data_IF_229610450452
#
_entry.id   IF_229610450452
#
_cell.length_a   1.000
_cell.length_b   1.000
_cell.length_c   1.000
_cell.angle_alpha   90.00
_cell.angle_beta   90.00
_cell.angle_gamma   90.00
#
_symmetry.space_group_name_H-M   'P 1'
#
loop_
_entity.id
_entity.type
_entity.pdbx_description
1 polymer ?
#
# COMPACT_ATOMS: atom_id res chain seq x y z
N UNK A 1 41.63 -15.67 -9.65
CA UNK A 1 41.62 -16.47 -11.00
C UNK A 1 43.29 -17.62 -10.55
N UNK A 2 42.33 -19.28 -10.39
CA UNK A 2 43.15 -19.86 -10.30
C UNK A 2 44.39 -20.00 -10.39
N UNK A 3 45.80 -20.67 -9.89
CA UNK A 3 47.42 -19.79 -10.25
C UNK A 3 47.77 -20.93 -11.37
N UNK A 4 47.05 -22.42 -10.94
CA UNK A 4 47.84 -23.56 -11.84
C UNK A 4 46.60 -24.48 -12.54
N UNK A 5 46.99 -25.45 -12.89
CA UNK A 5 46.23 -26.39 -13.54
C UNK A 5 45.03 -27.55 -12.84
N UNK A 6 46.19 -27.95 -11.85
CA UNK A 6 45.89 -28.39 -10.57
C UNK A 6 44.03 -28.36 -9.95
N UNK A 7 44.78 -26.55 -9.31
CA UNK A 7 43.19 -25.77 -8.57
C UNK A 7 42.06 -25.27 -10.31
N UNK A 8 42.26 -25.18 -11.31
CA UNK A 8 41.87 -25.25 -12.61
C UNK A 8 40.88 -26.17 -12.76
N UNK A 9 41.12 -27.43 -12.75
CA UNK A 9 40.36 -28.66 -12.55
C UNK A 9 39.89 -29.02 -11.40
N UNK A 10 40.40 -28.68 -10.19
CA UNK A 10 39.49 -28.91 -9.14
C UNK A 10 38.18 -27.87 -8.84
N UNK A 11 38.55 -26.62 -9.56
CA UNK A 11 37.30 -25.63 -9.75
C UNK A 11 36.43 -26.01 -10.73
N UNK A 12 36.88 -26.49 -11.74
CA UNK A 12 35.44 -27.03 -12.89
C UNK A 12 34.73 -28.05 -12.43
N UNK A 13 35.78 -29.19 -11.95
CA UNK A 13 34.79 -30.00 -11.08
C UNK A 13 34.13 -29.61 -10.30
N UNK A 14 34.28 -28.75 -9.08
CA UNK A 14 33.49 -28.71 -8.14
C UNK A 14 32.60 -27.35 -8.53
N UNK A 15 32.36 -27.12 -9.99
CA UNK A 15 31.64 -25.78 -10.62
C UNK A 15 29.98 -27.43 -11.29
N UNK A 16 31.13 -28.12 -11.99
CA UNK A 16 30.19 -29.66 -13.34
C UNK A 16 29.29 -29.82 -11.90
N UNK A 17 30.05 -30.19 -10.60
CA UNK A 17 29.24 -31.42 -9.86
C UNK A 17 28.06 -30.10 -8.89
N UNK A 18 27.70 -29.10 -9.31
CA UNK A 18 26.91 -28.30 -9.04
C UNK A 18 25.28 -28.35 -9.76
N UNK A 19 24.68 -28.80 -8.96
CA UNK A 19 23.11 -28.69 -9.51
C UNK A 19 22.35 -27.47 -9.76
N UNK A 20 22.55 -27.05 -10.92
CA UNK A 20 21.83 -25.84 -11.57
C UNK A 20 20.52 -25.67 -11.15
N UNK A 21 19.68 -27.33 -11.30
CA UNK A 21 18.43 -26.56 -11.34
C UNK A 21 18.24 -26.56 -9.84
N UNK A 22 18.67 -27.21 -9.25
CA UNK A 22 18.82 -26.97 -7.37
C UNK A 22 19.23 -25.72 -7.19
N UNK A 23 20.09 -25.05 -7.46
CA UNK A 23 20.66 -23.55 -7.85
C UNK A 23 19.38 -22.67 -8.21
N UNK A 24 18.64 -22.75 -9.10
CA UNK A 24 17.76 -21.84 -9.91
C UNK A 24 16.67 -22.32 -9.09
N UNK A 25 16.32 -23.24 -8.32
CA UNK A 25 15.31 -23.25 -6.79
C UNK A 25 14.99 -22.95 -6.02
N UNK A 26 16.39 -22.71 -5.42
CA UNK A 26 16.54 -22.21 -4.21
C UNK A 26 17.05 -20.70 -4.46
N UNK A 27 17.15 -20.30 -5.71
CA UNK A 27 17.59 -19.17 -6.18
C UNK A 27 15.82 -18.24 -6.09
N UNK A 28 14.89 -18.78 -6.81
CA UNK A 28 13.88 -18.75 -6.95
C UNK A 28 12.75 -18.71 -5.96
N UNK A 29 13.23 -18.52 -4.67
CA UNK A 29 12.51 -18.60 -3.19
C UNK A 29 13.14 -16.63 -2.99
N UNK A 30 12.48 -15.85 -2.05
CA UNK A 30 13.16 -14.34 -1.63
C UNK A 30 13.62 -14.64 -0.26
N UNK A 31 14.82 -14.20 -0.54
CA UNK A 31 15.80 -13.67 1.02
C UNK A 31 14.99 -13.52 1.94
N UNK A 32 14.32 -12.44 1.98
CA UNK A 32 13.66 -11.67 3.01
C UNK A 32 12.30 -12.22 3.30
N UNK A 33 11.02 -13.16 2.90
CA UNK A 33 10.13 -13.32 3.27
C UNK A 33 10.10 -13.80 4.58
N UNK A 34 8.39 -12.88 4.73
CA UNK A 34 7.73 -13.61 6.10
C UNK A 34 7.99 -14.80 6.54
N UNK A 35 7.89 -15.49 8.02
CA UNK A 35 8.09 -16.46 8.79
C UNK A 35 7.00 -17.32 7.93
N UNK A 36 5.64 -16.92 7.35
CA UNK A 36 4.52 -18.00 7.19
C UNK A 36 5.24 -18.04 5.67
N UNK A 37 5.51 -17.25 4.74
CA UNK A 37 5.75 -17.41 3.46
C UNK A 37 6.68 -18.60 3.76
N UNK A 38 7.88 -18.36 4.74
CA UNK A 38 9.61 -19.11 4.14
C UNK A 38 8.49 -20.47 4.68
N UNK A 39 8.10 -20.57 5.81
CA UNK A 39 8.10 -22.32 6.39
C UNK A 39 7.10 -22.71 6.16
N UNK A 40 5.69 -22.24 5.26
CA UNK A 40 4.47 -23.06 5.01
C UNK A 40 4.33 -22.99 3.81
N UNK A 41 5.10 -22.17 2.85
CA UNK A 41 4.42 -21.78 1.30
C UNK A 41 5.94 -22.39 0.30
N UNK A 42 6.92 -21.62 0.78
CA UNK A 42 8.02 -22.02 -0.29
C UNK A 42 8.82 -22.87 -0.18
N UNK A 43 8.65 -24.12 0.79
CA UNK A 43 9.14 -25.73 0.60
C UNK A 43 8.63 -26.07 -0.07
N UNK A 44 7.21 -26.13 -0.60
CA UNK A 44 6.61 -26.87 -1.68
C UNK A 44 6.31 -25.79 -3.01
N UNK A 45 5.53 -24.48 -3.02
CA UNK A 45 5.18 -23.61 -3.81
C UNK A 45 6.61 -23.61 -5.25
N UNK A 46 7.72 -23.61 -4.83
CA UNK A 46 8.82 -23.07 -5.74
C UNK A 46 8.89 -25.00 -6.85
N UNK A 47 8.48 -25.94 -6.18
CA UNK A 47 8.48 -27.30 -6.97
C UNK A 47 6.91 -26.89 -7.97
N UNK A 48 5.83 -25.90 -7.44
CA UNK A 48 5.04 -26.06 -8.33
C UNK A 48 5.25 -25.01 -8.97
N UNK A 49 6.07 -24.02 -9.19
CA UNK A 49 6.44 -23.06 -9.90
C UNK A 49 7.36 -24.06 -11.03
N UNK A 50 8.14 -25.18 -10.84
CA UNK A 50 8.81 -25.78 -11.71
C UNK A 50 7.95 -26.48 -12.78
N UNK A 51 6.95 -27.17 -12.10
CA UNK A 51 5.81 -27.76 -12.59
C UNK A 51 5.31 -26.68 -13.87
N UNK A 52 5.09 -25.67 -13.48
CA UNK A 52 4.07 -24.59 -14.59
C UNK A 52 4.95 -24.43 -15.36
N UNK A 53 6.87 -24.06 -14.86
CA UNK A 53 7.79 -23.97 -15.88
C UNK A 53 7.43 -25.09 -16.82
N UNK A 54 7.73 -26.23 -16.45
CA UNK A 54 7.96 -27.73 -17.56
C UNK A 54 6.59 -27.51 -18.26
N UNK A 55 5.42 -27.16 -17.70
CA UNK A 55 4.60 -27.29 -18.59
C UNK A 55 4.09 -25.74 -19.66
N UNK A 56 5.40 -24.99 -19.65
CA UNK A 56 5.10 -23.85 -20.28
C UNK A 56 4.54 -22.71 -19.73
N UNK A 57 3.62 -22.87 -19.01
CA UNK A 57 2.99 -21.86 -17.90
C UNK A 57 4.03 -20.79 -18.07
N UNK A 58 3.06 -19.13 -18.26
CA UNK A 58 3.74 -18.07 -17.85
C UNK A 58 3.57 -17.48 -16.78
N UNK A 59 4.62 -16.51 -15.82
CA UNK A 59 4.15 -15.78 -14.74
C UNK A 59 2.68 -15.03 -14.60
N UNK A 60 2.70 -14.30 -16.13
CA UNK A 60 1.35 -13.25 -15.80
C UNK A 60 -0.29 -14.36 -16.09
N UNK A 61 -0.17 -15.82 -16.49
CA UNK A 61 -1.07 -16.59 -16.03
C UNK A 61 -1.42 -17.52 -15.01
N UNK A 62 0.02 -17.79 -14.31
CA UNK A 62 -0.75 -17.87 -12.67
C UNK A 62 -0.91 -16.61 -12.07
N UNK A 63 -0.24 -15.74 -12.54
CA UNK A 63 -0.65 -14.57 -11.58
C UNK A 63 -2.43 -14.24 -11.93
N UNK A 64 -2.74 -14.51 -13.22
CA UNK A 64 -4.09 -14.39 -13.05
C UNK A 64 -4.48 -15.28 -12.79
N UNK A 65 -4.31 -16.34 -12.49
CA UNK A 65 -5.32 -17.56 -11.87
C UNK A 65 -5.62 -17.17 -10.32
N UNK A 66 -4.21 -17.04 -9.80
CA UNK A 66 -4.24 -16.75 -8.50
C UNK A 66 -5.08 -15.23 -7.88
N UNK A 67 -5.65 -14.31 -9.22
CA UNK A 67 -6.92 -13.18 -8.83
C UNK A 67 -7.81 -13.77 -9.04
N UNK A 68 -8.13 -14.76 -9.89
CA UNK A 68 -9.07 -15.33 -9.90
C UNK A 68 -9.48 -16.14 -8.63
N UNK A 69 -9.00 -16.97 -8.39
CA UNK A 69 -9.00 -17.46 -7.21
C UNK A 69 -9.44 -16.64 -5.51
N UNK A 70 -8.63 -15.61 -5.53
CA UNK A 70 -8.96 -14.84 -4.68
C UNK A 70 -10.69 -14.49 -4.88
N UNK A 71 -10.63 -14.01 -5.82
CA UNK A 71 -12.32 -13.52 -6.14
C UNK A 71 -13.57 -14.06 -6.23
N UNK A 72 -12.81 -15.14 -6.49
CA UNK A 72 -14.33 -16.54 -5.73
C UNK A 72 -14.09 -17.08 -4.68
N UNK A 73 -13.23 -16.05 -4.13
CA UNK A 73 -12.42 -16.32 -2.32
C UNK A 73 -13.86 -15.41 -1.38
N UNK A 74 -13.47 -13.76 -2.05
CA UNK A 74 -14.60 -12.72 -2.23
C UNK A 74 -15.61 -13.40 -1.98
N UNK A 75 -16.27 -14.05 -3.25
CA UNK A 75 -17.54 -14.22 -3.57
C UNK A 75 -18.13 -15.51 -2.56
N UNK A 76 -17.50 -16.22 -1.85
CA UNK A 76 -17.82 -17.14 -1.21
C UNK A 76 -17.78 -16.99 0.22
N UNK A 77 -17.05 -15.70 0.36
CA UNK A 77 -17.42 -14.70 1.59
C UNK A 77 -18.49 -14.19 1.67
N UNK A 78 -18.82 -13.75 0.75
CA UNK A 78 -19.89 -12.41 0.81
C UNK A 78 -21.34 -13.69 0.64
N UNK A 79 -21.41 -14.77 0.54
CA UNK A 79 -22.21 -15.59 0.49
C UNK A 79 -22.79 -15.38 2.43
N UNK A 80 -22.14 -15.28 3.43
CA UNK A 80 -22.35 -15.19 4.74
C UNK A 80 -22.86 -16.14 5.32
N UNK A 81 -22.66 -17.61 4.54
CA UNK A 81 -22.82 -18.52 5.42
C UNK A 81 -21.33 -19.53 5.60
N UNK A 82 -21.45 -20.03 7.35
CA UNK A 82 -20.13 -21.23 7.85
C UNK A 82 -19.61 -21.53 6.56
N UNK A 83 -20.30 -22.51 5.89
CA UNK A 83 -19.27 -23.05 4.80
C UNK A 83 -19.06 -22.20 3.44
N UNK A 84 -19.20 -20.69 3.49
CA UNK A 84 -18.85 -19.75 2.48
C UNK A 84 -17.35 -19.21 3.16
N UNK A 85 -17.30 -19.11 4.57
CA UNK A 85 -16.54 -18.60 5.07
C UNK A 85 -15.41 -19.63 5.04
N UNK A 86 -15.98 -20.45 5.27
CA UNK A 86 -14.57 -22.04 5.25
C UNK A 86 -14.05 -21.82 3.94
N UNK A 87 -14.73 -22.22 3.16
CA UNK A 87 -14.39 -22.27 1.47
C UNK A 87 -13.44 -20.74 0.82
N UNK A 88 -13.75 -19.52 1.62
CA UNK A 88 -13.54 -18.68 1.22
C UNK A 88 -11.84 -18.27 1.99
N UNK A 89 -11.45 -18.93 3.12
CA UNK A 89 -10.50 -18.97 3.84
C UNK A 89 -9.04 -20.15 3.25
N UNK A 90 -9.79 -21.21 2.79
CA UNK A 90 -9.49 -22.15 1.95
C UNK A 90 -8.71 -21.58 0.68
N UNK A 91 -9.55 -21.06 0.14
CA UNK A 91 -9.32 -20.38 -1.48
C UNK A 91 -8.35 -19.21 -1.08
N UNK A 92 -8.33 -18.86 -0.29
CA UNK A 92 -7.61 -17.44 -0.07
C UNK A 92 -6.24 -18.15 -0.03
N UNK A 93 -5.97 -19.04 1.05
CA UNK A 93 -4.62 -20.13 1.06
C UNK A 93 -3.89 -20.36 -0.27
N UNK A 94 -5.03 -20.77 -1.34
CA UNK A 94 -4.74 -21.20 -2.37
C UNK A 94 -3.97 -19.84 -3.49
N UNK A 95 -4.66 -18.74 -3.09
CA UNK A 95 -4.78 -18.04 -4.01
C UNK A 95 -3.08 -17.17 -3.59
N UNK A 96 -3.01 -17.02 -2.27
CA UNK A 96 -2.02 -17.26 -1.89
C UNK A 96 -0.74 -18.10 -2.00
N UNK A 97 -0.38 -19.60 -2.70
CA UNK A 97 0.18 -20.29 -2.79
C UNK A 97 0.64 -19.85 -4.23
N UNK A 98 -0.28 -19.60 -5.05
CA UNK A 98 -0.33 -18.89 -6.30
C UNK A 98 0.44 -18.06 -6.36
N UNK A 99 0.08 -17.21 -6.30
CA UNK A 99 0.46 -16.39 -6.07
C UNK A 99 2.14 -16.14 -5.59
N UNK A 100 2.49 -17.11 -4.23
CA UNK A 100 3.76 -17.13 -4.54
C UNK A 100 5.15 -17.94 -5.50
N UNK A 101 3.96 -18.30 -6.26
CA UNK A 101 4.08 -19.62 -7.34
C UNK A 101 4.71 -18.36 -8.34
N UNK A 102 3.89 -17.33 -9.06
CA UNK A 102 4.32 -16.48 -9.82
C UNK A 102 5.52 -15.89 -9.93
N UNK A 103 6.03 -15.35 -8.95
CA UNK A 103 7.38 -14.87 -8.59
C UNK A 103 8.01 -15.49 -8.39
N UNK A 104 7.87 -16.78 -8.31
CA UNK A 104 8.92 -17.97 -8.18
C UNK A 104 9.17 -18.49 -9.80
N UNK A 105 7.85 -18.60 -10.30
CA UNK A 105 8.38 -18.78 -11.46
C UNK A 105 8.99 -18.12 -12.61
N UNK A 106 8.80 -16.91 -12.57
CA UNK A 106 9.49 -15.26 -13.00
C UNK A 106 10.60 -15.66 -12.96
N UNK A 107 11.50 -15.85 -11.30
CA UNK A 107 12.65 -15.97 -11.21
C UNK A 107 13.19 -17.12 -12.08
N UNK A 108 12.79 -18.52 -11.67
CA UNK A 108 12.83 -19.96 -12.07
C UNK A 108 13.47 -20.05 -13.34
N UNK A 109 12.52 -19.30 -14.16
CA UNK A 109 12.55 -19.16 -15.43
C UNK A 109 12.98 -18.31 -15.98
N UNK A 110 13.24 -17.02 -15.68
CA UNK A 110 13.91 -15.78 -16.19
C UNK A 110 13.30 -14.74 -16.96
N UNK A 111 12.24 -14.68 -16.70
CA UNK A 111 10.78 -14.60 -17.55
C UNK A 111 10.62 -13.16 -16.42
N UNK A 112 11.03 -11.86 -16.76
CA UNK A 112 10.92 -10.87 -16.41
C UNK A 112 9.97 -9.65 -16.97
N UNK A 113 9.06 -8.75 -16.66
CA UNK A 113 8.40 -8.01 -17.44
C UNK A 113 7.99 -6.97 -16.41
N UNK A 114 7.62 -5.55 -17.08
CA UNK A 114 6.91 -4.21 -16.36
C UNK A 114 5.54 -4.40 -16.21
N UNK A 115 5.36 -5.37 -17.39
CA UNK A 115 3.71 -6.15 -17.51
C UNK A 115 3.64 -6.72 -16.08
N UNK A 116 4.18 -7.31 -16.04
CA UNK A 116 4.28 -8.72 -15.29
C UNK A 116 4.22 -8.04 -13.76
N UNK A 117 5.65 -7.43 -13.85
CA UNK A 117 5.49 -6.47 -11.83
C UNK A 117 4.09 -5.67 -11.58
N UNK A 118 3.87 -4.57 -12.53
CA UNK A 118 2.81 -3.92 -12.24
C UNK A 118 1.15 -4.91 -12.30
N UNK A 119 1.24 -5.82 -12.95
CA UNK A 119 -0.21 -7.03 -12.53
C UNK A 119 -0.31 -7.53 -11.45
N UNK A 120 1.02 -8.03 -11.11
CA UNK A 120 1.43 -8.82 -9.44
C UNK A 120 1.03 -7.99 -8.88
N UNK A 121 1.89 -6.40 -8.50
CA UNK A 121 1.31 -4.93 -7.53
C UNK A 121 0.04 -4.98 -7.15
N UNK A 122 -0.52 -4.81 -8.70
CA UNK A 122 -2.18 -4.31 -9.28
C UNK A 122 -2.99 -5.16 -8.32
N UNK A 123 -2.61 -6.84 -8.41
CA UNK A 123 -3.52 -7.56 -8.33
C UNK A 123 -3.45 -7.60 -7.43
N UNK A 124 -2.09 -7.72 -6.21
CA UNK A 124 -2.61 -7.93 -4.79
C UNK A 124 -3.06 -6.84 -4.22
N UNK A 125 -3.41 -5.77 -4.56
CA UNK A 125 -4.19 -4.76 -3.86
C UNK A 125 -5.81 -5.07 -4.32
N UNK A 126 -6.25 -5.11 -5.36
CA UNK A 126 -7.65 -5.83 -5.75
C UNK A 126 -8.10 -7.19 -5.25
N UNK A 127 -6.87 -8.19 -4.82
CA UNK A 127 -7.44 -9.49 -4.00
C UNK A 127 -7.40 -8.96 -2.42
N UNK A 128 -6.82 -8.08 -1.84
CA UNK A 128 -7.13 -7.17 -0.37
C UNK A 128 -8.23 -6.83 -0.26
N UNK A 129 -8.62 -5.99 -1.56
CA UNK A 129 -9.80 -5.47 -1.32
C UNK A 129 -11.08 -5.51 -1.34
N UNK A 130 -11.31 -6.52 -2.67
CA UNK A 130 -12.31 -7.68 -2.74
C UNK A 130 -12.14 -8.58 -1.96
N UNK A 131 -11.35 -9.15 -0.74
CA UNK A 131 -11.88 -9.92 0.12
C UNK A 131 -12.38 -9.26 1.18
N UNK A 132 -12.12 -7.92 1.91
CA UNK A 132 -12.38 -7.36 2.44
C UNK A 132 -14.36 -6.49 2.55
N UNK A 133 -14.58 -6.25 0.65
CA UNK A 133 -15.97 -5.68 0.50
C UNK A 133 -16.19 -7.19 0.46
N UNK A 134 -16.16 -8.77 0.23
CA UNK A 134 -16.96 -9.89 0.60
C UNK A 134 -17.33 -10.10 1.86
N UNK A 135 -16.03 -10.30 2.62
CA UNK A 135 -16.32 -10.39 3.87
C UNK A 135 -17.41 -9.15 4.89
N UNK A 136 -17.34 -7.69 4.36
CA UNK A 136 -18.29 -6.96 4.61
C UNK A 136 -19.62 -7.17 4.19
N UNK A 137 -19.97 -7.59 3.08
CA UNK A 137 -21.10 -8.30 1.96
C UNK A 137 -21.95 -9.22 2.91
N UNK A 138 -20.54 -10.48 2.61
CA UNK A 138 -21.27 -11.46 4.02
C UNK A 138 -21.98 -10.86 5.11
N UNK A 139 -20.85 -10.32 6.27
CA UNK A 139 -21.22 -9.74 7.39
C UNK A 139 -22.82 -9.25 7.36
N UNK A 140 -22.77 -8.32 6.16
CA UNK A 140 -24.00 -7.18 6.73
C UNK A 140 -25.27 -8.04 5.94
N UNK A 141 -25.37 -9.03 5.43
CA UNK A 141 -26.43 -10.35 4.45
C UNK A 141 -26.60 -10.86 6.44
N UNK A 142 -26.18 -11.14 7.20
CA UNK A 142 -26.71 -11.89 8.31
C UNK A 142 -26.92 -10.36 9.56
N UNK A 143 -26.99 -9.55 9.42
CA UNK A 143 -27.41 -7.84 10.10
C UNK A 143 -26.44 -7.63 11.09
N UNK A 144 -24.74 -7.81 10.24
CA UNK A 144 -23.56 -7.59 11.19
C UNK A 144 -23.36 -6.44 9.84
N UNK A 145 -23.30 -5.36 10.17
CA UNK A 145 -22.82 -4.01 9.49
C UNK A 145 -20.94 -3.93 10.00
N UNK A 146 -20.29 -4.34 9.01
CA UNK A 146 -18.37 -3.91 9.47
C UNK A 146 -17.92 -3.45 8.13
N UNK A 147 -18.72 -2.74 7.33
CA UNK A 147 -18.00 -2.03 6.50
C UNK A 147 -17.44 -0.76 7.11
N UNK A 148 -17.47 -0.15 8.02
CA UNK A 148 -16.71 1.05 8.71
C UNK A 148 -15.50 0.30 9.11
N UNK A 149 -15.39 -1.06 9.37
CA UNK A 149 -14.18 -2.00 9.83
C UNK A 149 -13.37 -2.16 8.76
N UNK A 150 -14.20 -2.38 7.72
CA UNK A 150 -13.24 -2.97 6.32
C UNK A 150 -12.80 -2.03 5.56
N UNK A 151 -13.47 -0.56 5.87
CA UNK A 151 -12.52 0.64 4.93
C UNK A 151 -11.66 1.14 6.31
N UNK A 152 -12.15 1.07 7.77
CA UNK A 152 -10.79 1.73 8.74
C UNK A 152 -9.30 0.23 8.60
N UNK A 153 -9.91 -0.61 8.21
CA UNK A 153 -8.56 -1.47 7.66
C UNK A 153 -7.46 -1.35 6.28
N UNK A 154 -8.40 -0.76 5.41
CA UNK A 154 -8.22 -0.35 4.40
C UNK A 154 -6.69 0.96 4.18
N UNK A 155 -7.39 1.94 5.17
CA UNK A 155 -7.34 2.78 5.51
C UNK A 155 -5.51 2.85 6.44
N UNK A 156 -5.96 2.13 7.72
CA UNK A 156 -4.69 2.24 7.94
C UNK A 156 -3.65 1.15 7.67
N UNK A 157 -3.74 0.24 6.92
CA UNK A 157 -3.00 -0.37 5.40
C UNK A 157 -2.53 0.81 4.81
N UNK A 158 -2.94 1.38 3.88
CA UNK A 158 -3.14 2.34 2.77
C UNK A 158 -1.98 3.46 3.51
N UNK A 159 -1.84 3.57 4.52
CA UNK A 159 -1.27 5.13 5.52
C UNK A 159 0.17 4.01 5.52
N UNK A 160 -0.40 2.86 6.48
CA UNK A 160 1.56 2.22 6.61
C UNK A 160 2.14 2.20 5.77
N UNK A 161 1.44 1.19 4.49
CA UNK A 161 2.09 1.12 3.17
C UNK A 161 2.93 2.32 2.53
N UNK A 162 2.33 3.91 2.38
CA UNK A 162 3.00 5.03 2.06
C UNK A 162 3.60 5.37 2.83
N UNK A 163 3.98 4.82 4.52
CA UNK A 163 5.36 5.37 5.79
C UNK A 163 5.98 4.50 4.69
N UNK A 164 5.99 3.12 4.52
CA UNK A 164 7.12 2.11 4.30
C UNK A 164 7.83 2.70 2.95
N UNK A 165 7.02 3.13 2.10
CA UNK A 165 7.46 3.41 0.44
C UNK A 165 7.65 5.10 0.59
N UNK A 166 7.29 5.83 1.33
CA UNK A 166 7.90 7.32 1.47
C UNK A 166 9.00 7.17 2.10
N UNK A 167 9.46 6.24 3.61
CA UNK A 167 10.79 6.60 3.76
C UNK A 167 11.87 6.23 3.01
N UNK A 168 11.55 4.48 2.38
CA UNK A 168 12.44 4.15 1.62
C UNK A 168 12.73 5.24 0.70
N UNK A 169 12.27 5.76 -0.31
CA UNK A 169 12.40 6.50 -1.25
C UNK A 169 13.16 8.01 -0.66
N UNK A 170 12.73 8.50 0.52
CA UNK A 170 13.82 9.47 1.18
C UNK A 170 15.17 9.21 1.26
N UNK A 171 15.16 7.79 1.46
CA UNK A 171 16.91 7.71 1.92
C UNK A 171 17.29 6.56 1.06
N UNK A 172 17.01 6.13 -0.29
CA UNK A 172 17.65 5.72 -1.70
C UNK A 172 18.71 6.01 -1.79
N UNK A 173 19.15 7.28 -2.01
CA UNK A 173 19.98 7.50 -2.56
C UNK A 173 21.25 7.73 -1.15
N UNK A 174 20.54 7.94 0.26
CA UNK A 174 21.35 8.15 1.37
C UNK A 174 22.34 7.59 1.43
N UNK A 175 23.61 8.08 1.76
CA UNK A 175 25.02 7.57 1.53
C UNK A 175 24.78 6.99 3.20
N UNK A 176 25.29 5.63 3.30
CA UNK A 176 25.28 5.17 4.82
C UNK A 176 26.21 5.47 5.99
N UNK A 177 25.56 6.37 6.90
CA UNK A 177 26.46 6.13 8.00
C UNK A 177 26.44 5.56 9.18
N UNK A 178 27.01 4.01 9.92
CA UNK A 178 27.00 3.99 11.04
C UNK A 178 26.45 4.39 12.30
N UNK A 179 25.38 3.94 12.57
CA UNK A 179 24.45 4.70 13.31
C UNK A 179 24.55 3.27 14.53
N UNK A 180 24.43 3.96 15.93
CA UNK A 180 24.43 3.04 16.62
C UNK A 180 23.13 1.75 17.09
N UNK A 181 21.92 2.44 16.13
CA UNK A 181 21.15 1.49 15.67
C UNK A 181 21.42 0.52 14.84
N UNK A 182 22.03 0.55 14.34
CA UNK A 182 22.52 -0.51 13.35
C UNK A 182 23.66 -1.43 14.11
N UNK A 183 24.08 -0.77 14.69
CA UNK A 183 24.78 -1.97 15.82
C UNK A 183 24.39 -2.22 16.70
N UNK A 184 23.22 -2.34 17.32
CA UNK A 184 21.94 -2.95 17.89
C UNK A 184 21.08 -3.67 17.11
N UNK A 185 20.82 -3.83 16.30
CA UNK A 185 20.18 -4.81 15.17
C UNK A 185 21.38 -5.64 14.93
N UNK A 186 22.56 -5.55 14.47
CA UNK A 186 23.81 -6.87 14.56
C UNK A 186 23.79 -7.64 15.56
N UNK A 187 23.45 -7.26 16.58
CA UNK A 187 23.68 -8.14 17.98
C UNK A 187 22.30 -8.52 17.91
N UNK A 188 21.34 -8.19 17.82
CA UNK A 188 20.07 -8.96 17.75
C UNK A 188 20.29 -9.89 16.75
N UNK A 189 20.44 -9.54 15.51
CA UNK A 189 20.66 -10.50 14.38
C UNK A 189 21.13 -12.00 15.12
N UNK A 190 22.51 -11.90 15.77
CA UNK A 190 22.87 -13.03 16.70
C UNK A 190 22.21 -14.01 17.37
N UNK A 191 20.75 -13.93 17.65
CA UNK A 191 20.19 -14.54 17.95
C UNK A 191 18.69 -14.74 17.03
N UNK A 192 18.70 -16.07 16.25
CA UNK A 192 18.52 -16.02 15.04
C UNK A 192 17.04 -16.01 15.50
N UNK A 193 16.61 -16.34 16.32
CA UNK A 193 14.36 -16.72 16.69
C UNK A 193 14.27 -14.91 16.45
N UNK A 194 15.06 -14.03 17.00
CA UNK A 194 14.55 -12.99 17.22
C UNK A 194 14.12 -12.01 16.12
N UNK A 195 15.34 -12.72 14.94
CA UNK A 195 15.00 -12.39 13.44
C UNK A 195 13.40 -12.05 13.04
N UNK A 196 13.15 -13.82 13.37
CA UNK A 196 11.55 -13.94 13.04
C UNK A 196 10.69 -13.49 13.46
N UNK A 197 10.71 -13.02 14.68
CA UNK A 197 9.89 -12.56 15.85
C UNK A 197 9.89 -10.98 15.24
N UNK A 198 10.88 -10.14 15.47
CA UNK A 198 10.96 -8.63 14.66
C UNK A 198 10.30 -8.84 13.52
N UNK A 199 10.30 -10.16 12.50
CA UNK A 199 9.30 -9.92 10.59
C UNK A 199 8.02 -10.39 11.32
N UNK A 200 7.43 -11.33 12.24
CA UNK A 200 6.06 -11.09 12.57
C UNK A 200 5.46 -10.45 13.00
N UNK A 201 6.05 -9.47 13.98
CA UNK A 201 5.64 -8.06 14.14
C UNK A 201 4.97 -6.76 13.91
N UNK A 202 5.25 -7.26 12.93
CA UNK A 202 5.46 -6.18 11.39
C UNK A 202 3.93 -7.04 10.78
N UNK A 203 3.70 -8.14 10.81
CA UNK A 203 2.18 -8.86 10.29
C UNK A 203 2.71 -8.40 8.99
N UNK A 204 3.40 -9.15 8.32
CA UNK A 204 3.71 -9.22 6.80
C UNK A 204 2.70 -9.87 5.85
N UNK A 205 3.36 -9.80 4.54
CA UNK A 205 1.67 -10.48 3.89
C UNK A 205 1.30 -11.64 3.74
N UNK A 206 2.31 -12.54 4.03
CA UNK A 206 2.09 -13.84 4.76
C UNK A 206 1.38 -14.73 5.86
N UNK A 207 1.98 -13.41 6.77
CA UNK A 207 1.42 -14.12 8.36
C UNK A 207 0.04 -13.31 8.09
N UNK A 208 -0.43 -11.67 8.12
CA UNK A 208 -1.56 -11.77 7.43
C UNK A 208 -2.29 -11.94 6.65
N UNK A 209 -2.43 -13.30 5.26
CA UNK A 209 -2.94 -13.65 4.80
C UNK A 209 -3.35 -14.82 5.27
N UNK A 210 -2.09 -15.46 6.13
CA UNK A 210 -2.99 -17.21 6.63
C UNK A 210 -3.43 -16.08 8.11
N UNK A 211 -3.85 -15.02 8.63
CA UNK A 211 -4.19 -14.55 10.17
C UNK A 211 -6.08 -14.76 9.15
N UNK A 212 -5.96 -14.17 8.54
CA UNK A 212 -7.15 -13.28 7.58
C UNK A 212 -7.94 -14.74 7.45
N UNK A 213 -7.01 -15.97 6.28
CA UNK A 213 -7.63 -16.96 5.99
C UNK A 213 -8.37 -17.98 7.25
N UNK A 214 -7.59 -18.40 8.07
CA UNK A 214 -8.03 -19.17 9.25
C UNK A 214 -9.05 -18.34 10.07
N UNK A 215 -8.93 -16.64 10.68
CA UNK A 215 -10.07 -16.09 11.31
C UNK A 215 -11.51 -16.12 10.40
N UNK A 216 -10.82 -16.07 9.19
CA UNK A 216 -12.01 -16.10 7.96
C UNK A 216 -13.08 -17.33 8.29
N UNK A 217 -12.16 -18.24 8.70
CA UNK A 217 -13.09 -19.65 8.69
C UNK A 217 -13.24 -20.35 9.93
N UNK A 218 -12.77 -19.53 11.16
CA UNK A 218 -13.07 -20.28 12.24
C UNK A 218 -14.22 -19.47 13.00
N UNK A 219 -14.22 -17.91 12.59
CA UNK A 219 -14.47 -16.96 13.28
C UNK A 219 -15.70 -16.40 12.70
N UNK A 220 -15.72 -14.96 13.12
CA UNK A 220 -16.18 -14.02 12.24
C UNK A 220 -15.94 -13.02 11.54
N UNK A 221 -16.58 -12.14 10.66
CA UNK A 221 -15.82 -10.77 9.60
C UNK A 221 -15.41 -9.62 10.89
N UNK A 222 -16.44 -9.60 11.84
CA UNK A 222 -16.00 -8.11 12.70
C UNK A 222 -14.93 -8.39 13.33
N UNK A 223 -14.53 -10.00 13.68
CA UNK A 223 -13.34 -10.56 14.38
C UNK A 223 -12.21 -9.96 13.87
N UNK A 224 -12.02 -10.86 12.26
CA UNK A 224 -11.06 -10.64 11.33
C UNK A 224 -11.02 -9.37 10.94
N UNK A 225 -11.46 -8.39 10.79
CA UNK A 225 -11.58 -7.05 10.90
C UNK A 225 -10.16 -6.18 12.09
N UNK A 226 -11.37 -6.85 13.37
CA UNK A 226 -10.50 -6.41 14.73
C UNK A 226 -8.78 -6.36 14.95
N UNK A 227 -9.15 -8.01 14.44
CA UNK A 227 -7.44 -8.17 14.70
C UNK A 227 -6.51 -7.60 13.99
N UNK A 228 -7.43 -7.59 12.56
CA UNK A 228 -6.55 -7.19 11.33
C UNK A 228 -5.91 -5.55 11.44
N UNK A 229 -6.84 -4.32 12.38
CA UNK A 229 -6.85 -3.11 12.52
C UNK A 229 -5.97 -3.49 13.61
N UNK A 230 -5.63 -3.70 14.73
CA UNK A 230 -4.69 -3.78 16.03
C UNK A 230 -3.73 -4.43 15.80
N UNK A 231 -3.46 -5.49 14.72
CA UNK A 231 -2.02 -6.33 14.17
C UNK A 231 -1.43 -4.94 13.70
N UNK A 232 -1.70 -4.65 12.53
CA UNK A 232 -1.57 -3.48 11.98
C UNK A 232 -1.50 -2.43 12.43
N UNK A 233 -2.63 -1.75 12.90
CA UNK A 233 -1.96 -0.45 13.78
C UNK A 233 -0.83 -1.03 14.90
N UNK A 234 -0.64 -2.01 15.57
CA UNK A 234 0.67 -1.99 16.05
C UNK A 234 2.31 -2.17 15.28
N UNK A 235 2.29 -2.77 14.15
CA UNK A 235 2.86 -3.10 13.27
C UNK A 235 3.65 -1.58 12.58
N UNK A 236 2.42 -0.92 12.25
CA UNK A 236 2.54 0.68 11.46
C UNK A 236 3.30 1.75 12.88
N UNK A 237 2.28 1.29 14.11
CA UNK A 237 3.68 1.86 15.24
C UNK A 237 5.24 1.95 15.64
N UNK A 238 5.01 0.77 15.13
CA UNK A 238 6.08 -0.16 15.81
C UNK A 238 7.27 0.26 14.81
N UNK A 239 6.67 0.24 13.54
CA UNK A 239 8.11 0.48 12.18
C UNK A 239 8.16 1.88 11.81
N UNK A 240 6.71 2.79 12.13
CA UNK A 240 6.99 4.10 12.13
C UNK A 240 7.55 4.93 13.40
N UNK A 241 7.80 4.67 14.46
CA UNK A 241 8.87 4.72 15.26
C UNK A 241 9.97 4.82 15.27
N UNK A 242 10.31 3.48 15.13
CA UNK A 242 11.75 2.68 14.69
C UNK A 242 12.49 4.05 13.76
N UNK A 243 11.54 4.33 12.62
CA UNK A 243 11.95 4.79 10.80
C UNK A 243 11.99 7.12 11.65
N UNK A 244 10.99 7.45 12.49
CA UNK A 244 10.81 8.34 12.85
C UNK A 244 12.48 8.45 13.98
N UNK A 245 12.47 7.80 14.87
CA UNK A 245 14.05 7.54 15.72
C UNK A 245 15.26 7.70 14.33
N UNK A 246 15.38 6.86 13.72
CA UNK A 246 16.12 6.76 12.26
C UNK A 246 17.09 8.02 11.78
N UNK A 247 15.27 8.59 11.79
CA UNK A 247 15.69 9.87 10.79
C UNK A 247 16.23 11.39 11.38
N UNK A 248 15.75 10.68 12.54
CA UNK A 248 16.04 12.07 13.32
C UNK A 248 17.74 12.00 13.74
N UNK A 249 17.98 11.07 14.34
CA UNK A 249 19.50 10.27 14.27
C UNK A 249 20.34 10.25 13.47
N UNK A 250 19.78 10.12 12.21
CA UNK A 250 20.70 10.03 11.04
C UNK A 250 20.52 11.58 10.60
N UNK A 251 22.06 12.01 10.30
CA UNK A 251 22.04 13.41 9.83
C UNK A 251 22.77 13.03 7.77
N UNK A 252 21.92 12.05 7.25
CA UNK A 252 21.50 11.97 5.88
C UNK A 252 21.01 13.46 4.87
N UNK A 253 21.48 14.10 4.08
CA UNK A 253 21.41 14.74 3.54
C UNK A 253 20.56 13.91 1.63
N UNK A 254 19.01 14.75 1.93
CA UNK A 254 18.03 13.91 0.56
C UNK A 254 18.49 14.94 -0.16
N UNK A 255 18.99 13.66 -1.40
CA UNK A 255 18.40 14.24 -2.84
C UNK A 255 17.29 15.29 -3.50
N UNK A 256 17.64 16.42 -4.70
CA UNK A 256 16.63 16.90 -5.07
C UNK A 256 15.44 15.64 -5.83
N UNK A 257 16.31 14.27 -6.10
CA UNK A 257 15.10 13.01 -6.65
C UNK A 257 14.25 13.00 -5.52
N UNK A 258 14.96 12.48 -4.31
CA UNK A 258 14.11 12.10 -2.91
C UNK A 258 13.01 13.27 -2.60
N UNK A 259 13.00 14.41 -2.67
CA UNK A 259 12.49 15.60 -2.57
C UNK A 259 10.94 15.58 -3.88
N UNK A 260 11.54 15.61 -5.13
CA UNK A 260 10.45 15.50 -5.90
C UNK A 260 9.79 14.26 -5.85
N UNK A 261 10.26 13.17 -5.62
CA UNK A 261 9.39 12.12 -5.60
C UNK A 261 8.15 11.08 -3.90
N UNK A 262 8.65 12.35 -2.95
CA UNK A 262 8.10 12.70 -1.75
C UNK A 262 6.78 13.54 -2.45
N UNK A 263 7.55 14.62 -2.85
CA UNK A 263 6.51 16.05 -3.59
C UNK A 263 4.82 15.21 -4.53
N UNK A 264 5.49 13.90 -5.13
CA UNK A 264 4.86 13.29 -6.42
C UNK A 264 3.81 12.04 -5.56
N UNK A 265 4.01 11.98 -4.22
CA UNK A 265 3.43 10.64 -3.86
C UNK A 265 2.74 11.32 -2.88
N UNK A 266 3.09 12.93 -2.73
CA UNK A 266 1.79 13.67 -1.38
C UNK A 266 0.70 13.84 -2.77
N UNK A 267 0.34 13.48 -3.45
CA UNK A 267 -0.74 14.00 -4.88
C UNK A 267 -1.34 15.24 -4.49
N UNK A 268 -0.40 16.40 -4.80
CA UNK A 268 -1.34 17.50 -4.39
C UNK A 268 -2.20 18.12 -5.61
N UNK A 269 -3.20 18.51 -5.31
CA UNK A 269 -3.76 18.92 -6.33
C UNK A 269 -3.21 20.61 -6.71
N UNK A 270 -4.52 21.04 -7.76
CA UNK A 270 -4.63 22.65 -8.14
C UNK A 270 -4.45 23.46 -6.86
N UNK A 271 -5.59 23.05 -5.84
CA UNK A 271 -5.95 23.97 -4.79
C UNK A 271 -4.36 24.00 -3.97
N UNK A 272 -4.20 23.23 -3.31
CA UNK A 272 -2.92 23.47 -2.79
C UNK A 272 -1.60 23.89 -3.74
N UNK A 273 -1.62 23.62 -4.77
CA UNK A 273 -0.38 24.06 -5.62
C UNK A 273 -0.39 25.53 -5.84
N UNK A 274 -1.95 26.46 -5.92
CA UNK A 274 -2.31 27.56 -5.92
C UNK A 274 -1.50 28.43 -4.85
N UNK A 275 -1.84 27.66 -3.23
CA UNK A 275 -1.20 28.37 -2.20
C UNK A 275 0.28 27.57 -1.78
N UNK A 276 0.74 26.54 -2.61
CA UNK A 276 2.51 26.77 -2.37
C UNK A 276 3.19 27.88 -3.36
N UNK A 277 2.51 27.88 -4.66
CA UNK A 277 2.78 28.91 -5.83
C UNK A 277 2.79 30.48 -5.61
N UNK A 278 1.77 31.10 -4.31
CA UNK A 278 1.62 31.95 -4.20
C UNK A 278 2.68 32.08 -2.61
N UNK A 279 2.92 30.94 -2.01
CA UNK A 279 4.14 31.02 -0.35
C UNK A 279 5.39 30.88 -0.95
N UNK A 280 5.45 30.78 -2.56
CA UNK A 280 7.07 30.66 -3.28
C UNK A 280 7.37 31.99 -3.47
N UNK A 281 6.33 33.06 -3.67
CA UNK A 281 6.82 34.57 -4.16
C UNK A 281 8.14 35.08 -3.07
N UNK A 282 8.61 36.11 -4.30
CA UNK A 282 9.66 36.94 -3.52
C UNK A 282 9.05 37.72 -2.47
N UNK A 283 9.93 37.64 -1.24
CA UNK A 283 9.76 38.46 -0.61
C UNK A 283 8.68 37.86 0.52
N UNK A 284 7.59 36.81 0.38
CA UNK A 284 6.78 35.99 1.17
C UNK A 284 7.56 35.19 2.52
N UNK A 285 7.36 35.63 3.85
CA UNK A 285 8.06 34.62 4.71
C UNK A 285 7.39 33.12 4.62
N UNK A 286 8.03 32.43 4.60
CA UNK A 286 7.32 30.70 4.37
C UNK A 286 6.23 30.84 5.48
N UNK A 287 5.09 30.14 5.56
CA UNK A 287 4.62 29.91 6.61
C UNK A 287 5.03 29.13 7.98
N UNK A 288 5.84 28.17 7.64
CA UNK A 288 6.77 27.06 8.13
C UNK A 288 8.11 26.88 8.50
N UNK A 289 8.85 27.02 9.13
CA UNK A 289 10.02 25.91 9.09
C UNK A 289 9.87 24.61 8.90
N UNK A 290 9.20 23.74 9.26
CA UNK A 290 8.64 22.84 9.31
C UNK A 290 7.25 22.36 8.82
N UNK A 291 7.79 21.62 7.53
CA UNK A 291 6.46 20.86 6.91
C UNK A 291 5.45 19.74 7.14
N UNK A 292 5.72 19.00 7.76
CA UNK A 292 5.32 17.98 8.51
C UNK A 292 4.60 18.87 9.65
N UNK A 293 4.98 19.40 10.54
CA UNK A 293 4.31 20.24 11.51
C UNK A 293 3.13 20.82 10.76
N UNK A 294 3.07 21.50 9.45
CA UNK A 294 1.68 22.20 9.27
C UNK A 294 1.01 20.83 8.01
N UNK A 295 1.53 19.83 8.18
CA UNK A 295 0.34 19.07 7.05
C UNK A 295 -0.13 18.30 8.10
N UNK A 296 0.97 18.44 9.30
CA UNK A 296 -0.18 17.45 10.61
C UNK A 296 -1.06 17.82 11.19
N UNK A 297 -0.96 19.48 11.37
CA UNK A 297 -2.10 20.10 12.24
C UNK A 297 -3.22 20.50 11.28
N UNK A 298 -3.07 20.43 9.89
CA UNK A 298 -4.27 20.56 8.78
C UNK A 298 -4.65 19.33 9.04
N UNK A 299 -4.20 18.33 9.08
CA UNK A 299 -5.16 16.74 9.07
C UNK A 299 -5.30 16.49 10.32
N UNK A 300 -4.84 16.93 11.29
CA UNK A 300 -6.10 16.99 12.73
C UNK A 300 -6.63 17.30 12.70
N UNK A 301 -6.83 18.80 12.30
CA UNK A 301 -7.62 19.52 12.29
C UNK A 301 -9.19 19.56 11.86
N UNK A 302 -8.83 18.71 10.10
CA UNK A 302 -9.67 18.41 9.49
C UNK A 302 -10.29 17.06 9.92
N UNK A 303 -9.76 16.11 10.50
CA UNK A 303 -10.34 14.74 10.94
C UNK A 303 -10.89 15.34 12.17
N UNK A 304 -10.61 16.09 13.36
CA UNK A 304 -11.17 16.82 14.24
C UNK A 304 -12.59 17.09 13.87
N UNK A 305 -12.77 18.11 13.10
CA UNK A 305 -14.10 18.75 12.50
C UNK A 305 -15.09 17.83 11.77
N UNK A 306 -14.39 16.95 11.19
CA UNK A 306 -15.22 15.51 10.88
C UNK A 306 -15.90 14.55 11.93
N UNK A 307 -15.07 14.33 12.74
CA UNK A 307 -15.65 13.48 13.96
C UNK A 307 -16.19 14.84 14.62
N UNK A 308 -15.97 15.44 15.43
CA UNK A 308 -17.00 16.28 16.32
C UNK A 308 -17.90 17.20 15.67
N UNK A 309 -18.30 17.72 14.46
CA UNK A 309 -19.18 18.72 14.23
C UNK A 309 -20.65 17.73 13.62
N UNK A 310 -21.39 18.07 13.56
CA UNK A 310 -22.88 17.28 12.94
C UNK A 310 -22.18 16.80 11.50
N UNK A 311 -22.85 16.17 11.37
CA UNK A 311 -22.76 15.74 9.51
C UNK A 311 -23.15 16.78 8.64
N UNK A 312 -23.32 17.14 7.58
CA UNK A 312 -23.44 18.19 6.65
C UNK A 312 -23.21 19.70 8.00
N UNK A 313 -22.29 19.57 8.48
CA UNK A 313 -21.74 21.20 9.01
C UNK A 313 -20.82 21.96 8.18
N UNK A 314 -21.21 23.06 7.85
CA UNK A 314 -20.33 24.42 7.46
C UNK A 314 -18.64 24.11 7.93
N UNK A 315 -18.83 23.74 9.29
CA UNK A 315 -18.03 24.05 10.19
C UNK A 315 -16.80 23.00 9.23
N UNK A 316 -17.14 21.59 9.28
CA UNK A 316 -16.84 20.47 8.24
C UNK A 316 -16.00 21.04 7.10
N UNK A 317 -17.17 21.99 6.52
CA UNK A 317 -16.39 22.54 4.77
C UNK A 317 -15.29 23.59 5.24
N UNK A 318 -15.57 24.17 6.06
CA UNK A 318 -14.40 25.32 6.51
C UNK A 318 -13.26 24.57 7.09
N UNK A 319 -13.52 23.71 7.68
CA UNK A 319 -11.71 22.97 7.66
C UNK A 319 -11.28 22.08 6.55
N UNK A 320 -12.35 21.98 5.93
CA UNK A 320 -11.59 21.52 3.95
C UNK A 320 -11.07 22.85 3.61
N UNK A 321 -11.43 23.61 3.62
CA UNK A 321 -10.29 24.95 2.89
C UNK A 321 -9.60 25.74 3.97
N UNK A 322 -9.51 24.98 5.25
CA UNK A 322 -8.53 25.60 5.74
C UNK A 322 -7.29 24.28 5.86
N UNK A 323 -7.73 22.99 5.61
CA UNK A 323 -6.84 21.76 5.66
C UNK A 323 -6.13 21.88 4.04
N UNK A 324 -6.44 22.53 2.65
CA UNK A 324 -6.08 22.99 1.57
C UNK A 324 -4.70 23.84 1.73
N UNK A 325 -5.00 25.34 2.27
CA UNK A 325 -4.20 26.33 3.09
C UNK A 325 -3.48 25.39 3.75
N UNK A 326 -3.09 24.44 4.80
CA UNK A 326 -2.07 23.73 5.00
C UNK A 326 -1.48 22.60 4.39
N UNK A 327 -1.89 22.39 3.45
CA UNK A 327 -1.40 21.27 2.53
C UNK A 327 -0.33 21.96 1.25
N UNK A 328 -1.03 23.22 0.98
CA UNK A 328 -0.82 24.37 0.00
C UNK A 328 0.67 24.82 0.73
N UNK A 329 0.62 24.75 2.36
CA UNK A 329 1.91 25.48 3.03
C UNK A 329 2.64 24.56 3.43
N UNK A 330 2.59 23.76 2.88
CA UNK A 330 3.59 22.01 3.20
C UNK A 330 4.28 21.66 2.56
N UNK A 331 3.57 21.77 1.14
CA UNK A 331 4.92 21.43 -0.34
C UNK A 331 5.16 22.63 -0.83
N UNK A 332 4.86 23.64 -0.02
CA UNK A 332 5.66 25.14 -0.43
C UNK A 332 6.94 25.19 -0.81
N UNK A 333 7.59 24.08 -0.43
CA UNK A 333 8.47 24.06 -0.19
C UNK A 333 9.50 22.64 -0.88
N UNK A 334 11.03 22.50 -1.24
CA UNK A 334 11.93 21.38 -1.17
C UNK A 334 11.67 20.33 0.39
N UNK A 335 10.93 18.81 -0.61
CA UNK A 335 10.34 18.41 0.60
C UNK A 335 12.44 17.74 1.37
N UNK A 336 13.15 18.65 1.82
CA UNK A 336 14.46 18.38 2.33
C UNK A 336 14.12 17.57 3.89
N UNK A 337 13.71 18.07 4.56
CA UNK A 337 13.42 17.75 5.86
C UNK A 337 13.93 16.21 6.29
N UNK A 338 14.02 15.69 7.59
CA UNK A 338 14.39 14.73 8.21
C UNK A 338 13.50 13.64 8.20
N UNK A 339 11.82 14.79 9.33
CA UNK A 339 10.67 14.07 9.04
C UNK A 339 9.91 14.25 7.75
N UNK A 340 9.90 14.71 6.48
CA UNK A 340 9.31 15.70 5.46
C UNK A 340 8.63 14.28 4.85
N UNK A 341 9.54 13.03 4.94
CA UNK A 341 8.70 11.38 4.48
C UNK A 341 7.05 11.06 5.28
N UNK A 342 6.83 11.44 5.95
CA UNK A 342 5.69 11.73 6.55
C UNK A 342 3.87 12.86 6.28
N UNK A 343 5.05 13.42 5.13
CA UNK A 343 3.79 14.03 4.14
C UNK A 343 2.79 13.47 3.69
N UNK A 344 3.03 12.34 2.78
CA UNK A 344 2.36 12.13 2.12
C UNK A 344 1.42 10.80 3.29
N UNK A 345 1.65 9.99 4.11
CA UNK A 345 0.87 9.34 5.00
C UNK A 345 0.29 10.10 5.57
N UNK A 346 -0.07 11.27 6.34
CA UNK A 346 -0.63 12.47 6.88
C UNK A 346 -1.70 12.82 5.81
N UNK A 347 -0.88 13.22 4.56
CA UNK A 347 -2.20 13.17 3.87
C UNK A 347 -3.39 12.12 2.79
N UNK A 348 -3.12 11.02 3.45
CA UNK A 348 -3.64 10.36 3.62
C UNK A 348 -4.42 9.94 4.14
N UNK A 349 -4.10 9.46 5.27
CA UNK A 349 -4.92 9.98 6.90
C UNK A 349 -5.46 10.80 6.99
N UNK A 350 -5.72 11.96 6.61
CA UNK A 350 -6.41 12.70 6.13
C UNK A 350 -7.72 12.64 5.15
N UNK A 351 -7.41 12.42 4.52
CA UNK A 351 -8.59 12.14 2.85
C UNK A 351 -9.62 11.40 3.62
N UNK A 352 -9.10 10.09 3.66
CA UNK A 352 -9.55 9.37 3.91
C UNK A 352 -9.81 8.72 4.80
N UNK A 353 -9.76 9.10 6.39
CA UNK A 353 -10.03 9.34 7.66
C UNK A 353 -11.57 10.17 7.37
N UNK A 354 -10.97 11.18 6.82
CA UNK A 354 -12.41 11.97 6.16
C UNK A 354 -13.48 11.53 5.55
N UNK A 355 -13.36 10.66 4.25
CA UNK A 355 -14.09 9.75 3.57
C UNK A 355 -15.08 8.80 4.21
N UNK A 356 -13.84 7.92 5.25
CA UNK A 356 -14.68 7.06 6.57
C UNK A 356 -15.19 7.92 7.50
N UNK A 357 -15.62 9.07 7.84
CA UNK A 357 -16.21 9.67 9.18
C UNK A 357 -17.43 9.91 8.62
N UNK A 358 -17.42 10.70 7.05
CA UNK A 358 -18.46 11.33 6.67
C UNK A 358 -19.77 10.01 6.02
N UNK A 359 -18.75 9.55 5.66
CA UNK A 359 -19.78 8.42 5.17
C UNK A 359 -20.30 7.43 6.10
N UNK A 360 -19.74 7.43 7.74
CA UNK A 360 -20.09 6.71 8.95
C UNK A 360 -21.43 7.53 9.69
N UNK A 361 -21.23 8.56 9.18
CA UNK A 361 -21.84 9.55 9.96
C UNK A 361 -23.18 10.30 9.17
N UNK A 362 -23.39 9.89 7.82
CA UNK A 362 -24.09 9.91 7.15
C UNK A 362 -25.49 9.92 6.97
N UNK A 363 -25.78 8.97 8.05
CA UNK A 363 -26.90 7.47 8.09
C UNK A 363 -27.71 6.91 6.51
N UNK A 364 -26.83 7.45 5.42
CA UNK A 364 -27.69 7.45 4.39
C UNK A 364 -27.34 6.09 4.08
N UNK A 365 -28.39 4.83 3.35
CA UNK A 365 -27.77 3.31 3.04
C UNK A 365 -26.92 3.66 1.99
N UNK A 366 -25.80 2.50 2.35
CA UNK A 366 -24.31 1.97 1.50
C UNK A 366 -23.64 3.15 1.06
N UNK A 367 -23.54 4.08 2.12
CA UNK A 367 -22.16 5.12 1.98
C UNK A 367 -21.07 4.91 2.50
N UNK A 368 -21.48 3.88 3.47
CA UNK A 368 -19.60 2.82 3.78
C UNK A 368 -19.25 2.26 2.41
N UNK A 369 -20.40 1.09 1.60
CA UNK A 369 -19.77 0.97 0.79
C UNK A 369 -19.30 1.44 -0.65
N UNK A 370 -19.76 3.13 -0.66
CA UNK A 370 -19.88 3.96 -1.57
C UNK A 370 -18.32 4.49 -1.44
N UNK A 371 -17.87 4.64 -0.39
CA UNK A 371 -17.37 5.41 -0.04
C UNK A 371 -15.61 4.40 0.07
N UNK A 372 -15.73 2.95 0.72
CA UNK A 372 -15.02 1.66 0.21
C UNK A 372 -14.61 2.40 -1.13
N UNK A 373 -15.30 2.05 -2.52
CA UNK A 373 -15.11 2.07 -3.88
C UNK A 373 -14.31 3.54 -4.14
N UNK A 374 -14.83 4.73 -3.37
CA UNK A 374 -13.90 5.57 -3.77
C UNK A 374 -12.54 5.66 -2.99
N UNK A 375 -12.09 5.27 -1.76
CA UNK A 375 -11.35 4.95 -1.60
C UNK A 375 -10.20 3.90 -2.13
N UNK A 376 -10.74 2.92 -2.36
CA UNK A 376 -10.04 2.09 -2.91
C UNK A 376 -9.51 2.67 -4.41
N UNK A 377 -10.40 3.21 -5.58
CA UNK A 377 -9.93 3.69 -6.42
C UNK A 377 -8.80 4.54 -6.56
N UNK A 378 -8.73 6.10 -5.08
CA UNK A 378 -8.07 6.63 -4.93
C UNK A 378 -6.71 6.06 -4.51
N UNK A 379 -6.55 5.24 -3.77
CA UNK A 379 -5.69 4.27 -2.83
C UNK A 379 -5.00 3.33 -4.37
N UNK A 380 -5.48 3.36 -5.04
CA UNK A 380 -4.89 2.60 -6.31
C UNK A 380 -4.24 3.83 -7.23
N UNK A 381 -4.81 4.31 -7.08
CA UNK A 381 -3.69 5.69 -8.00
C UNK A 381 -2.36 5.97 -7.08
N UNK A 382 -2.75 6.07 -5.76
CA UNK A 382 -1.43 6.38 -5.08
C UNK A 382 -0.20 4.96 -4.94
N UNK A 383 -1.21 3.81 -5.02
CA UNK A 383 -0.31 2.31 -5.41
C UNK A 383 0.49 2.54 -6.88
N UNK A 384 -0.31 2.74 -7.96
CA UNK A 384 0.24 3.22 -9.80
C UNK A 384 1.27 3.90 -9.75
N UNK A 385 1.00 5.00 -8.56
CA UNK A 385 2.35 6.33 -8.53
C UNK A 385 3.47 5.75 -7.59
N UNK A 386 3.67 4.70 -6.69
CA UNK A 386 4.78 3.87 -6.32
C UNK A 386 5.18 3.56 -6.62
N UNK A 387 5.08 2.91 -7.94
CA UNK A 387 5.00 1.42 -8.67
C UNK A 387 5.92 2.36 -9.99
N UNK A 388 5.35 3.16 -9.85
CA UNK A 388 6.03 4.09 -11.37
C UNK A 388 7.63 5.11 -11.13
N UNK A 389 7.57 5.44 -9.90
CA UNK A 389 8.47 5.83 -8.87
C UNK A 389 9.32 4.84 -8.73
N UNK A 390 9.42 3.65 -8.10
CA UNK A 390 10.27 2.65 -8.24
C UNK A 390 10.41 2.12 -9.29
N UNK A 391 9.85 2.17 -10.23
CA UNK A 391 10.32 1.39 -11.59
C UNK A 391 11.60 2.47 -11.96
N UNK A 392 11.23 3.75 -11.48
CA UNK A 392 12.23 4.74 -12.31
C UNK A 392 11.42 5.29 -13.78
N UNK A 393 10.36 5.01 -14.09
CA UNK A 393 9.45 5.77 -14.34
C UNK A 393 9.04 7.05 -14.20
N UNK A 394 9.11 7.97 -13.00
CA UNK A 394 8.56 9.56 -12.60
C UNK A 394 7.47 9.22 -12.20
N UNK A 395 6.71 9.90 -11.66
CA UNK A 395 5.24 10.12 -11.37
C UNK A 395 3.98 9.84 -12.65
N UNK A 396 2.63 9.78 -12.47
CA UNK A 396 1.78 9.88 -13.48
C UNK A 396 1.98 11.48 -13.35
N UNK A 397 0.93 11.59 -15.20
CA UNK A 397 1.58 12.77 -15.76
C UNK A 397 0.19 14.03 -14.98
N UNK A 398 0.96 14.96 -14.62
CA UNK A 398 0.31 16.02 -13.95
C UNK A 398 -1.29 16.40 -14.10
N UNK A 399 -1.56 16.13 -15.28
CA UNK A 399 -3.00 16.41 -15.23
C UNK A 399 -4.22 15.27 -14.91
N UNK A 400 -3.38 14.30 -14.58
CA UNK A 400 -4.40 13.16 -13.70
C UNK A 400 -4.60 13.95 -12.68
N UNK A 401 -3.69 14.15 -11.75
CA UNK A 401 -4.08 14.94 -10.37
C UNK A 401 -4.76 15.80 -10.28
N UNK A 402 -5.04 16.55 -11.51
CA UNK A 402 -5.66 18.14 -11.52
C UNK A 402 -7.18 17.53 -11.82
N UNK A 403 -6.94 16.34 -12.50
CA UNK A 403 -9.01 15.96 -13.07
C UNK A 403 -9.27 15.25 -12.12
N UNK A 404 -8.30 14.51 -11.15
CA UNK A 404 -8.99 13.61 -9.86
C UNK A 404 -8.56 14.81 -8.95
N UNK A 405 -8.86 15.75 -8.67
CA UNK A 405 -9.03 16.91 -7.93
C UNK A 405 -7.62 16.93 -6.54
N UNK A 406 -6.74 16.10 -6.71
CA UNK A 406 -5.64 15.81 -5.25
C UNK A 406 -6.32 15.16 -4.52
N UNK A 407 -5.62 15.00 -3.38
CA UNK A 407 -5.96 14.72 -1.76
C UNK A 407 -6.82 15.88 -1.48
N UNK A 408 -6.49 17.02 -1.70
CA UNK A 408 -6.83 18.28 -1.10
C UNK A 408 -8.16 18.75 -1.78
N UNK A 409 -8.28 18.51 -2.71
CA UNK A 409 -9.65 19.03 -3.56
C UNK A 409 -10.53 17.50 -3.32
N UNK A 410 -10.30 16.52 -3.40
CA UNK A 410 -11.49 15.53 -2.91
C UNK A 410 -11.29 15.50 -2.00
N UNK A 411 -11.02 15.65 -0.53
CA UNK A 411 -11.43 16.13 0.41
C UNK A 411 -12.29 16.98 0.49
N UNK A 412 -11.78 18.09 0.33
CA UNK A 412 -12.89 19.49 0.05
C UNK A 412 -14.41 19.02 -0.39
N UNK A 413 -14.15 18.41 -2.03
CA UNK A 413 -15.50 17.95 -2.64
C UNK A 413 -16.22 17.03 -1.68
N UNK A 414 -15.63 16.02 -1.15
CA UNK A 414 -16.29 15.19 -0.36
C UNK A 414 -17.42 15.86 1.12
N UNK A 415 -16.33 17.37 1.66
CA UNK A 415 -17.04 17.35 2.82
C UNK A 415 -18.15 19.00 2.28
N UNK A 416 -17.96 19.39 1.00
CA UNK A 416 -18.93 20.06 0.35
C UNK A 416 -20.15 19.50 -0.26
N UNK A 417 -20.23 17.98 -0.70
CA UNK A 417 -21.52 17.40 -1.00
C UNK A 417 -22.00 16.69 0.55
N UNK A 418 -21.35 16.31 1.25
CA UNK A 418 -21.64 16.09 2.25
C UNK A 418 -22.90 17.71 3.49
N UNK A 419 -22.55 18.32 2.72
CA UNK A 419 -22.96 19.20 3.55
C UNK A 419 -23.85 20.18 2.46
N UNK A 420 -24.10 19.84 1.11
CA UNK A 420 -25.15 20.27 -0.02
C UNK A 420 -26.35 18.28 0.33
N UNK A 421 -26.21 17.76 0.58
CA UNK A 421 -26.91 16.35 0.62
C UNK A 421 -27.31 15.82 1.68
N UNK A 422 -26.95 16.71 2.78
CA UNK A 422 -27.66 16.13 4.02
C UNK A 422 -28.38 15.50 4.13
N UNK A 423 -29.78 16.69 3.71
CA UNK A 423 -31.03 16.14 4.18
C UNK A 423 -32.11 15.73 2.37
N UNK A 424 -30.84 15.29 1.87
CA UNK A 424 -31.33 14.76 0.30
C UNK A 424 -31.28 12.87 0.42
N UNK A 425 -31.48 12.47 1.74
CA UNK A 425 -31.82 10.59 1.85
C UNK A 425 -30.36 9.75 0.75
N UNK A 426 -30.34 9.14 -0.32
CA UNK A 426 -29.59 8.46 -0.53
C UNK A 426 -28.10 9.58 -2.03
N UNK A 427 -28.80 10.56 -1.76
CA UNK A 427 -28.12 11.47 -3.04
C UNK A 427 -26.74 11.67 -1.96
N UNK A 428 -25.90 11.71 -1.04
CA UNK A 428 -24.74 11.60 -1.20
C UNK A 428 -23.97 9.79 -1.52
N UNK A 429 -24.81 8.96 -1.23
CA UNK A 429 -24.84 7.53 -1.33
C UNK A 429 -24.07 7.67 -2.96
N UNK A 430 -25.53 8.08 -3.92
CA UNK A 430 -24.81 8.36 -5.26
C UNK A 430 -23.55 9.27 -5.55
N UNK A 431 -23.42 10.16 -4.81
CA UNK A 431 -22.38 10.93 -5.32
C UNK A 431 -21.10 10.61 -4.81
N UNK A 432 -20.59 9.61 -3.81
CA UNK A 432 -19.74 9.05 -3.31
C UNK A 432 -19.97 8.18 -4.52
N UNK A 433 -20.75 7.55 -5.02
CA UNK A 433 -20.59 6.05 -6.20
C UNK A 433 -20.03 6.50 -7.36
N UNK A 434 -20.38 7.76 -8.00
CA UNK A 434 -20.43 8.73 -9.09
C UNK A 434 -18.88 9.14 -9.02
N UNK A 435 -18.77 9.81 -7.62
CA UNK A 435 -16.68 10.43 -7.65
C UNK A 435 -16.18 8.62 -7.56
N UNK A 436 -16.35 7.52 -6.83
CA UNK A 436 -15.86 6.36 -6.92
C UNK A 436 -15.74 5.86 -8.60
N UNK A 437 -16.34 5.90 -9.21
CA UNK A 437 -16.09 5.36 -10.29
C UNK A 437 -15.39 6.30 -11.39
N UNK A 438 -15.61 7.31 -11.34
CA UNK A 438 -15.00 8.61 -12.43
C UNK A 438 -13.68 8.44 -11.98
N UNK A 439 -13.50 8.65 -10.37
CA UNK A 439 -11.86 8.60 -10.20
C UNK A 439 -11.09 7.37 -10.84
N UNK A 440 -11.81 5.78 -10.54
CA UNK A 440 -11.74 4.68 -10.97
C UNK A 440 -11.50 4.38 -12.49
N UNK A 441 -12.56 5.02 -13.13
CA UNK A 441 -12.00 4.93 -14.71
C UNK A 441 -10.75 5.71 -15.40
N UNK A 442 -10.80 7.29 -14.80
CA UNK A 442 -10.03 8.08 -15.23
C UNK A 442 -8.26 7.53 -15.04
N UNK A 443 -8.09 7.03 -13.62
CA UNK A 443 -6.79 6.47 -13.16
C UNK A 443 -6.52 4.91 -13.82
N UNK A 444 -7.29 4.07 -14.07
CA UNK A 444 -7.59 2.50 -14.56
C UNK A 444 -6.76 2.67 -15.84
N UNK A 445 -7.51 4.05 -17.29
CA UNK A 445 -7.90 3.78 -18.12
C UNK A 445 -5.81 4.81 -18.28
N UNK A 446 -5.57 5.40 -17.23
CA UNK A 446 -4.46 5.90 -17.99
C UNK A 446 -3.10 5.39 -17.35
N UNK A 447 -3.30 4.06 -16.47
CA UNK A 447 -2.74 3.44 -15.62
C UNK A 447 -2.22 1.96 -16.96
N UNK A 448 -3.59 1.93 -17.47
CA UNK A 448 -3.43 0.66 -18.24
C UNK A 448 -2.85 1.43 -19.74
N UNK A 449 -3.35 2.35 -20.06
CA UNK A 449 -2.34 3.21 -21.21
C UNK A 449 -0.88 2.99 -20.74
N UNK A 450 -0.30 3.31 -19.84
CA UNK A 450 1.04 3.65 -19.28
C UNK A 450 1.31 2.35 -19.50
N UNK A 451 1.11 1.36 -18.73
CA UNK A 451 1.70 -0.08 -18.42
C UNK A 451 1.62 -0.59 -19.29
N UNK A 452 0.67 -0.70 -20.77
CA UNK A 452 0.95 -1.15 -21.54
C UNK A 452 1.77 -1.02 -22.79
N UNK A 453 2.01 0.62 -22.98
CA UNK A 453 2.46 1.28 -23.67
C UNK A 453 4.54 1.86 -23.50
N UNK A 454 4.37 1.52 -22.09
CA UNK A 454 6.00 1.69 -21.83
C UNK A 454 6.64 0.57 -21.88
N UNK A 455 8.27 1.10 -22.48
CA UNK A 455 9.14 0.40 -22.52
C UNK A 455 9.75 0.15 -21.32
N UNK A 456 9.38 0.22 -20.30
CA UNK A 456 9.68 0.41 -18.28
C UNK A 456 10.57 -0.62 -17.77
N UNK A 457 11.94 -0.41 -16.93
CA UNK A 457 12.32 -1.77 -17.12
C UNK A 457 11.60 -2.36 -15.69
N UNK A 458 11.75 -3.54 -15.95
CA UNK A 458 11.49 -4.81 -14.40
C UNK A 458 12.00 -4.78 -13.53
N UNK A 459 11.73 -3.66 -12.89
CA UNK A 459 11.85 -3.73 -11.22
C UNK A 459 11.38 -4.59 -10.49
N UNK A 460 12.01 -5.70 -9.92
CA UNK A 460 11.36 -6.84 -9.27
C UNK A 460 11.86 -6.54 -7.71
N UNK A 461 10.80 -6.50 -7.08
CA UNK A 461 11.32 -6.22 -5.70
C UNK A 461 12.25 -7.44 -4.65
N UNK A 462 13.28 -7.04 -5.28
CA UNK A 462 14.51 -7.36 -4.58
C UNK A 462 14.31 -6.80 -2.88
N UNK A 463 14.05 -7.16 -1.68
CA UNK A 463 13.63 -7.33 -0.84
C UNK A 463 14.56 -6.18 -0.01
N UNK A 464 13.47 -5.59 0.73
CA UNK A 464 13.98 -4.04 1.37
C UNK A 464 13.93 -4.62 2.61
N UNK A 465 15.23 -4.18 3.26
CA UNK A 465 16.39 -4.58 4.51
C UNK A 465 14.81 -3.94 5.97
N UNK A 466 14.55 -4.55 6.93
CA UNK A 466 13.69 -4.12 8.30
C UNK A 466 14.69 -2.83 8.50
#
# INVERSE_FOLDING_TARGET
MPTDAEARHEARAAVDAVDDEAVRLRSAVKAHDGFFTTFFISPYSRYIARWCARRGLTPNQVTTASLLTALIAAGCAATGARGGYIAAGVLLLVSFVLDCTDGQLARYALKYSTMGAWLDATFDRAKEYAFYAGLALGAARNGDDVWALALGAMVLMTCRHVVDFSFNEANHDATANTSPTAALSSKLDSVGWTVWARRMIILPIGERWAMIAVLTAVTSPRIVFWALIIGCAFGACYTTAGRVLRSLTRRAKRTDRAALALADLADSGPLAELVAKAGRRPGVRPFSRFPVVIALVGAVYMLASACLDPFGSPFTVMAAVIYVGFAGGAVSRPLKGPLDWLLPPLFRAAEYGTILILAAKSDAPQALPAAFGLVAAVAYHHYDTVYRIRGGTGAPPAWLVRVTGGHEGRTLLVTVLAALLADRGDDFTLALTALAVTVALVVLVESIRFWVSSGAPAVHDEGETA
#
